data_IF_540799653444
#
_entry.id   IF_540799653444
#
_cell.length_a   1.000
_cell.length_b   1.000
_cell.length_c   1.000
_cell.angle_alpha   90.00
_cell.angle_beta   90.00
_cell.angle_gamma   90.00
#
_symmetry.space_group_name_H-M   'P 1'
#
loop_
_entity.id
_entity.type
_entity.pdbx_description
1 polymer ?
#
# COMPACT_ATOMS: atom_id res chain seq x y z
N UNK A 1 16.98 -14.97 5.90
CA UNK A 1 16.92 -14.11 7.12
C UNK A 1 16.06 -14.09 7.39
N UNK A 2 15.62 -14.04 8.71
CA UNK A 2 14.98 -13.20 9.48
C UNK A 2 15.01 -11.99 9.30
N UNK A 3 13.54 -11.16 8.27
CA UNK A 3 13.62 -9.51 8.29
C UNK A 3 13.09 -9.03 9.77
N UNK A 4 14.13 -8.10 9.97
CA UNK A 4 13.31 -7.36 11.31
C UNK A 4 12.61 -6.20 11.20
N UNK A 5 11.30 -5.69 11.87
CA UNK A 5 10.63 -5.31 11.81
C UNK A 5 10.80 -4.24 12.62
N UNK A 6 11.08 -2.60 12.12
CA UNK A 6 11.54 -1.57 13.45
C UNK A 6 9.72 -1.29 13.55
N UNK A 7 9.93 -0.60 15.01
CA UNK A 7 8.23 -0.10 15.63
C UNK A 7 8.90 1.01 15.97
N UNK A 8 10.15 2.17 15.74
CA UNK A 8 10.65 3.85 16.12
C UNK A 8 11.34 4.10 14.80
N UNK A 9 11.99 5.05 15.10
CA UNK A 9 12.46 5.74 14.47
C UNK A 9 12.11 5.69 12.66
N UNK A 10 10.79 5.70 12.13
CA UNK A 10 9.95 5.42 11.09
C UNK A 10 9.95 6.69 10.25
N UNK A 11 10.15 6.56 9.29
CA UNK A 11 9.90 7.28 8.54
C UNK A 11 8.89 7.05 7.34
N UNK A 12 7.68 7.60 7.61
CA UNK A 12 6.32 7.20 7.28
C UNK A 12 6.32 7.72 5.56
N UNK A 13 6.36 6.80 4.68
CA UNK A 13 7.01 7.21 3.24
C UNK A 13 5.24 7.24 2.72
N UNK A 14 5.02 8.79 1.95
CA UNK A 14 3.82 9.16 1.52
C UNK A 14 3.67 8.78 0.00
N UNK A 15 3.37 8.13 -0.85
CA UNK A 15 3.10 7.67 -1.81
C UNK A 15 2.04 8.57 -2.76
N UNK A 16 2.43 8.93 -3.40
CA UNK A 16 2.12 10.04 -4.73
C UNK A 16 0.04 9.58 -4.77
N UNK A 17 -0.46 8.20 -5.04
CA UNK A 17 -1.72 7.93 -5.25
C UNK A 17 -2.02 7.80 -4.02
N UNK A 18 -1.72 7.54 -3.22
CA UNK A 18 -1.86 7.91 -1.15
C UNK A 18 -2.16 9.20 -1.26
N UNK A 19 -1.08 10.32 -1.45
CA UNK A 19 -1.55 11.38 -1.41
C UNK A 19 -2.88 12.39 -2.04
N UNK A 20 -2.77 12.10 -3.93
CA UNK A 20 -3.69 12.60 -4.70
C UNK A 20 -4.73 12.11 -4.64
N UNK A 21 -5.27 10.60 -4.74
CA UNK A 21 -6.19 9.66 -4.96
C UNK A 21 -7.13 9.19 -3.33
N UNK A 22 -6.32 8.86 -2.42
CA UNK A 22 -7.09 8.10 -1.53
C UNK A 22 -5.67 8.39 -0.15
N UNK A 23 -6.10 9.47 0.71
CA UNK A 23 -5.84 10.27 1.45
C UNK A 23 -5.93 9.46 3.05
N UNK A 24 -7.03 8.91 2.53
CA UNK A 24 -7.46 7.90 3.92
C UNK A 24 -6.92 7.03 4.16
N UNK A 25 -5.85 6.45 3.31
CA UNK A 25 -4.66 5.47 3.21
C UNK A 25 -3.14 5.80 4.63
N UNK A 26 -3.12 7.39 4.38
CA UNK A 26 -2.36 8.23 5.47
C UNK A 26 -3.04 8.39 6.83
N UNK A 27 -3.99 9.03 6.34
CA UNK A 27 -4.71 8.97 8.06
C UNK A 27 -5.08 7.84 8.77
N UNK A 28 -5.71 6.53 7.95
CA UNK A 28 -6.05 5.86 8.36
C UNK A 28 -4.47 4.95 9.14
N UNK A 29 -3.63 5.01 8.52
CA UNK A 29 -1.95 4.29 9.26
C UNK A 29 -1.28 5.19 10.35
N UNK A 30 -1.66 6.38 10.11
CA UNK A 30 -1.04 7.15 10.94
C UNK A 30 -2.39 6.77 12.41
N UNK A 31 -3.47 6.68 12.38
CA UNK A 31 -4.49 6.58 13.49
C UNK A 31 -4.26 5.10 14.15
N UNK A 32 -3.66 4.03 13.39
CA UNK A 32 -3.36 3.12 13.64
C UNK A 32 -1.41 2.94 14.56
N UNK A 33 -1.03 3.48 14.47
CA UNK A 33 0.54 4.07 14.62
C UNK A 33 0.29 4.74 16.24
N UNK A 34 -0.88 5.50 15.63
CA UNK A 34 -0.78 6.57 16.98
C UNK A 34 -1.33 5.80 18.55
N UNK A 35 -2.59 4.80 17.79
CA UNK A 35 -3.12 3.69 18.45
C UNK A 35 -2.06 2.76 19.37
N UNK A 36 -1.30 2.81 18.47
CA UNK A 36 0.03 1.33 19.31
C UNK A 36 0.83 2.08 19.74
N UNK A 37 1.05 3.46 19.83
CA UNK A 37 2.09 4.07 20.33
C UNK A 37 3.34 3.75 19.32
N UNK A 38 3.43 3.46 18.11
CA UNK A 38 4.53 3.95 17.15
C UNK A 38 4.79 5.02 17.11
N UNK A 39 6.02 5.62 16.80
CA UNK A 39 6.58 6.68 16.20
C UNK A 39 7.06 7.08 15.26
N UNK A 40 6.60 7.80 14.41
CA UNK A 40 7.13 8.12 13.08
C UNK A 40 6.80 9.71 12.85
N UNK A 41 8.07 10.25 11.86
CA UNK A 41 7.78 10.81 10.86
C UNK A 41 7.28 11.36 9.77
N UNK A 42 6.81 11.87 9.04
CA UNK A 42 6.54 12.57 7.54
C UNK A 42 7.50 13.50 7.41
N UNK A 43 8.46 13.56 6.09
CA UNK A 43 9.22 14.26 6.15
C UNK A 43 8.36 15.25 4.68
N UNK A 44 8.27 16.51 4.91
CA UNK A 44 8.03 17.34 3.82
C UNK A 44 9.24 17.59 2.86
N UNK A 45 10.14 17.58 2.85
CA UNK A 45 10.79 17.13 1.54
C UNK A 45 11.33 16.45 0.68
N UNK A 46 10.24 15.24 1.15
CA UNK A 46 10.09 14.10 0.76
C UNK A 46 9.36 14.03 -0.89
N UNK A 47 10.14 13.63 -1.73
CA UNK A 47 9.52 13.30 -3.39
C UNK A 47 9.09 12.33 -3.72
N UNK A 48 8.54 12.12 -5.08
CA UNK A 48 7.82 11.01 -5.22
C UNK A 48 9.20 9.58 -5.07
N UNK A 49 8.77 8.00 -4.92
CA UNK A 49 9.23 7.34 -5.42
C UNK A 49 9.73 6.82 -6.99
N UNK A 50 9.10 7.04 -7.80
CA UNK A 50 9.51 7.37 -9.47
C UNK A 50 9.11 5.44 -9.54
N UNK A 51 8.70 5.14 -9.09
CA UNK A 51 8.40 3.49 -9.42
C UNK A 51 7.47 3.31 -10.08
N UNK A 52 6.08 4.13 -10.28
CA UNK A 52 5.19 3.95 -11.36
C UNK A 52 5.74 4.35 -12.54
N UNK A 53 6.54 5.67 -12.16
CA UNK A 53 7.11 6.06 -13.71
C UNK A 53 8.17 4.81 -14.69
N UNK A 54 9.37 4.02 -13.14
CA UNK A 54 10.38 3.69 -13.64
C UNK A 54 9.21 2.10 -14.19
N UNK A 55 8.24 1.47 -13.96
CA UNK A 55 8.06 0.49 -14.18
C UNK A 55 7.03 0.59 -15.54
N UNK A 56 6.74 2.01 -15.90
CA UNK A 56 6.44 2.09 -17.30
C UNK A 56 6.98 2.21 -18.13
N UNK A 57 8.58 2.79 -17.84
CA UNK A 57 9.83 2.91 -18.65
C UNK A 57 9.93 4.75 -18.89
N UNK A 58 9.56 5.17 -18.44
CA UNK A 58 9.04 6.77 -18.10
C UNK A 58 10.68 7.06 -17.47
N UNK A 59 11.26 6.69 -16.78
CA UNK A 59 11.95 7.32 -15.68
C UNK A 59 13.07 5.93 -15.72
N UNK A 60 14.51 6.11 -16.30
CA UNK A 60 15.37 5.69 -15.91
C UNK A 60 16.39 5.11 -14.83
N UNK A 61 16.91 4.21 -14.66
CA UNK A 61 17.18 3.26 -13.08
C UNK A 61 18.06 4.18 -12.41
N UNK A 62 19.18 4.99 -13.32
CA UNK A 62 19.70 6.21 -12.89
C UNK A 62 18.78 7.50 -11.62
N UNK A 63 18.44 8.30 -12.25
CA UNK A 63 17.20 9.38 -12.19
C UNK A 63 16.72 8.51 -10.57
N UNK A 64 15.81 7.74 -10.82
CA UNK A 64 14.99 6.97 -10.06
C UNK A 64 15.88 6.35 -8.39
N UNK A 65 17.45 6.09 -8.91
CA UNK A 65 18.08 5.95 -8.18
C UNK A 65 18.77 6.80 -7.23
N UNK A 66 18.58 8.09 -8.09
CA UNK A 66 19.35 9.45 -7.24
C UNK A 66 18.47 10.15 -6.16
N UNK A 67 17.08 9.75 -7.14
CA UNK A 67 15.54 10.54 -6.01
C UNK A 67 15.61 9.85 -5.23
N UNK A 68 15.94 8.50 -4.84
CA UNK A 68 15.94 7.49 -3.55
C UNK A 68 17.20 7.60 -2.81
N UNK A 69 17.74 8.33 -3.01
CA UNK A 69 19.01 8.73 -2.84
C UNK A 69 18.89 9.79 -1.41
N UNK A 70 18.52 10.84 -2.36
CA UNK A 70 17.54 11.77 -2.34
C UNK A 70 16.65 11.95 -0.78
N UNK A 71 15.95 10.74 -0.74
CA UNK A 71 14.33 10.67 -0.02
C UNK A 71 15.00 10.02 1.18
N UNK A 72 16.60 8.74 0.89
CA UNK A 72 16.81 8.38 2.00
C UNK A 72 17.82 9.25 3.24
N UNK A 73 18.42 9.81 2.07
CA UNK A 73 19.56 11.13 3.10
C UNK A 73 18.29 11.98 3.74
N UNK A 74 16.96 12.19 3.74
CA UNK A 74 16.15 13.19 4.83
C UNK A 74 16.06 12.48 5.73
N UNK A 75 15.58 10.82 5.53
CA UNK A 75 15.22 10.48 7.05
C UNK A 75 16.27 10.43 7.78
N UNK A 76 17.65 9.86 6.77
CA UNK A 76 18.54 9.51 7.93
C UNK A 76 19.05 10.88 8.95
N UNK A 77 18.89 12.15 8.09
CA UNK A 77 19.19 13.36 9.13
C UNK A 77 18.32 13.59 9.76
N UNK A 78 17.24 13.27 9.90
CA UNK A 78 15.87 13.11 10.79
C UNK A 78 15.93 12.18 12.14
N UNK A 79 16.84 11.19 11.66
CA UNK A 79 17.35 10.26 12.63
C UNK A 79 16.19 8.99 12.39
N UNK A 80 14.98 9.20 11.54
CA UNK A 80 14.22 8.57 11.54
C UNK A 80 14.48 7.53 9.80
N UNK A 81 15.61 6.43 9.70
CA UNK A 81 15.74 5.90 8.70
C UNK A 81 15.17 4.87 8.61
N UNK A 82 14.18 3.76 9.16
CA UNK A 82 13.28 3.25 8.84
C UNK A 82 11.93 3.54 7.98
N UNK A 83 12.52 3.20 6.58
CA UNK A 83 11.47 4.29 5.92
C UNK A 83 10.51 2.62 5.66
N UNK A 84 8.90 3.43 5.80
CA UNK A 84 7.74 3.06 5.77
C UNK A 84 6.55 2.81 4.56
N UNK A 85 6.45 2.46 3.41
CA UNK A 85 6.03 2.96 2.14
C UNK A 85 4.59 2.55 2.77
N UNK A 86 3.51 2.99 2.34
CA UNK A 86 1.88 2.26 2.19
C UNK A 86 1.72 1.93 0.81
N UNK A 87 2.70 1.84 -0.08
CA UNK A 87 2.38 1.43 -1.09
C UNK A 87 3.69 0.35 -1.71
N UNK A 88 2.86 -0.86 -2.22
CA UNK A 88 4.01 -2.16 -3.16
C UNK A 88 4.98 -1.97 -3.99
N UNK A 89 4.50 -1.06 -4.88
CA UNK A 89 5.23 0.05 -5.83
C UNK A 89 6.40 0.94 -5.30
N UNK A 90 6.27 1.62 -4.00
CA UNK A 90 7.12 2.23 -3.34
C UNK A 90 8.22 1.29 -2.55
N UNK A 91 7.58 0.43 -2.13
CA UNK A 91 8.59 -0.94 -1.58
C UNK A 91 9.55 -1.22 -2.00
N UNK A 92 8.80 -1.72 -3.61
CA UNK A 92 9.99 -2.34 -4.25
C UNK A 92 10.95 -1.72 -5.12
N UNK A 93 10.63 -0.25 -5.30
CA UNK A 93 11.46 0.85 -6.22
C UNK A 93 12.07 1.07 -4.97
N UNK A 94 12.10 1.01 -3.71
CA UNK A 94 12.83 2.07 -2.78
C UNK A 94 13.88 0.78 -2.42
N UNK A 95 13.64 -0.66 -2.39
CA UNK A 95 14.24 -1.43 -2.14
C UNK A 95 15.87 -2.28 -3.23
N UNK A 96 14.83 -1.72 -4.55
CA UNK A 96 16.01 -1.87 -5.67
C UNK A 96 16.79 -0.60 -5.54
N UNK A 97 16.45 0.55 -5.13
CA UNK A 97 17.54 1.53 -5.27
C UNK A 97 18.25 1.65 -4.56
N UNK A 98 18.18 0.84 -2.76
CA UNK A 98 18.59 0.47 -2.01
C UNK A 98 19.83 -0.48 -2.37
N UNK A 99 19.51 -1.80 -2.93
CA UNK A 99 20.76 -2.38 -3.48
C UNK A 99 21.15 -1.78 -4.63
N UNK A 100 21.12 -1.51 -5.13
CA UNK A 100 21.66 -0.44 -6.33
C UNK A 100 22.78 0.94 -5.53
N UNK A 101 22.31 1.24 -4.66
CA UNK A 101 23.33 2.25 -4.24
C UNK A 101 23.88 1.62 -3.31
N UNK A 102 24.17 0.53 -2.40
CA UNK A 102 25.23 -0.27 -1.84
C UNK A 102 25.94 -1.30 -2.56
N UNK A 103 25.63 -1.42 -3.60
CA UNK A 103 26.45 -2.37 -4.58
C UNK A 103 27.02 -2.11 -6.09
N UNK A 104 26.54 -0.65 -6.51
CA UNK A 104 27.04 -0.27 -7.44
C UNK A 104 27.88 0.87 -7.04
N UNK A 105 29.50 0.68 -7.22
CA UNK A 105 29.97 1.86 -6.24
C UNK A 105 30.06 2.83 -7.20
N UNK A 106 30.36 2.78 -8.96
CA UNK A 106 30.00 3.78 -9.75
C UNK A 106 28.74 4.86 -9.74
N UNK A 107 27.55 3.55 -9.80
CA UNK A 107 26.14 4.50 -9.77
C UNK A 107 25.97 5.66 -8.60
N UNK A 108 27.08 4.64 -7.37
CA UNK A 108 26.81 5.68 -6.27
C UNK A 108 27.27 6.67 -6.82
N UNK A 109 28.72 6.80 -6.79
CA UNK A 109 29.93 7.87 -7.29
C UNK A 109 29.24 8.99 -8.32
N UNK A 110 28.59 8.55 -9.35
CA UNK A 110 28.28 9.55 -10.49
C UNK A 110 26.57 10.33 -9.74
N UNK A 111 25.86 9.75 -9.14
CA UNK A 111 24.76 10.57 -8.08
C UNK A 111 24.99 11.16 -7.18
N UNK A 112 26.31 10.73 -6.60
CA UNK A 112 26.92 11.76 -4.88
C UNK A 112 27.54 13.31 -5.84
N UNK A 113 28.63 12.31 -6.80
CA UNK A 113 28.76 13.96 -7.43
C UNK A 113 28.05 14.79 -8.26
N UNK A 114 26.45 14.28 -9.06
CA UNK A 114 25.71 15.41 -9.29
C UNK A 114 25.51 16.17 -8.46
N UNK A 115 25.10 15.38 -6.93
CA UNK A 115 24.63 15.97 -5.67
C UNK A 115 25.99 17.55 -5.56
N UNK A 116 26.71 17.21 -5.30
CA UNK A 116 28.23 18.08 -5.34
C UNK A 116 28.01 19.20 -6.02
N UNK A 117 27.58 18.74 -7.48
CA UNK A 117 27.97 19.92 -8.22
C UNK A 117 26.67 20.59 -8.48
N UNK A 118 25.63 19.84 -7.89
CA UNK A 118 24.46 21.05 -7.35
C UNK A 118 24.11 21.49 -6.28
N UNK A 119 25.51 21.63 -5.46
CA UNK A 119 25.51 22.13 -3.80
C UNK A 119 24.62 21.61 -2.90
N UNK A 120 24.09 20.32 -3.45
CA UNK A 120 23.66 19.34 -2.10
C UNK A 120 24.34 18.26 -1.57
N UNK A 121 25.85 18.93 -1.67
CA UNK A 121 26.64 17.66 -1.11
C UNK A 121 25.97 17.31 0.07
N UNK A 122 25.35 18.00 1.25
CA UNK A 122 24.96 17.23 2.76
C UNK A 122 23.15 16.03 2.01
N UNK A 123 23.09 15.61 0.97
CA UNK A 123 21.89 14.82 0.34
C UNK A 123 22.67 13.17 0.08
N UNK A 124 24.36 13.64 -0.11
CA UNK A 124 25.20 12.19 -0.53
C UNK A 124 24.62 11.19 0.42
N UNK A 125 24.78 9.76 -0.14
CA UNK A 125 24.63 8.48 0.20
C UNK A 125 25.92 7.76 0.17
N UNK A 126 25.89 7.22 1.55
CA UNK A 126 27.41 6.12 1.51
C UNK A 126 26.63 4.66 1.36
N UNK A 127 27.32 3.73 1.51
CA UNK A 127 27.34 2.50 1.37
C UNK A 127 27.10 2.08 2.82
N UNK A 128 25.62 1.54 2.97
CA UNK A 128 25.25 1.05 3.97
C UNK A 128 24.27 1.97 4.48
N UNK A 129 24.00 2.99 4.05
CA UNK A 129 23.29 4.21 4.81
C UNK A 129 21.85 3.28 4.98
N UNK A 130 21.29 2.55 4.14
CA UNK A 130 20.31 1.98 4.24
C UNK A 130 20.47 0.39 3.96
N UNK A 131 19.85 -0.56 4.83
CA UNK A 131 19.71 -1.71 4.42
C UNK A 131 18.26 -2.14 4.05
N UNK A 132 18.38 -2.65 2.60
CA UNK A 132 17.07 -2.78 1.58
C UNK A 132 16.32 -3.91 2.47
N UNK A 133 16.90 -4.87 3.11
CA UNK A 133 15.43 -5.93 4.09
C UNK A 133 15.08 -4.91 5.48
N UNK A 134 15.95 -4.48 5.86
CA UNK A 134 15.12 -3.98 7.29
C UNK A 134 14.87 -2.77 7.84
N UNK A 135 15.85 -1.91 6.93
CA UNK A 135 15.13 -0.47 7.10
C UNK A 135 14.17 -0.28 5.63
N UNK A 136 13.47 -0.97 4.82
CA UNK A 136 12.75 -0.65 4.17
C UNK A 136 11.20 -1.83 4.46
N UNK A 137 10.30 -1.40 4.79
CA UNK A 137 9.52 -2.30 5.61
C UNK A 137 8.01 -1.77 5.20
N UNK A 138 7.00 -2.06 4.26
CA UNK A 138 5.59 -1.78 3.98
C UNK A 138 4.53 -1.65 5.52
N UNK A 139 4.16 -0.89 5.80
CA UNK A 139 3.01 -0.58 6.33
C UNK A 139 2.38 -1.26 7.22
N UNK A 140 1.74 -2.40 6.30
CA UNK A 140 1.24 -3.63 6.18
C UNK A 140 1.89 -4.87 7.38
N UNK A 141 3.46 -4.55 7.27
CA UNK A 141 3.93 -5.75 7.54
C UNK A 141 4.27 -4.68 9.07
N UNK A 142 4.24 -3.68 9.57
CA UNK A 142 4.44 -3.30 10.68
C UNK A 142 3.25 -3.69 11.22
N UNK A 143 1.37 -3.53 10.97
CA UNK A 143 0.87 -3.66 11.28
C UNK A 143 0.61 -5.75 11.60
N UNK A 144 0.99 -6.19 10.79
CA UNK A 144 1.15 -7.74 10.96
C UNK A 144 2.59 -7.90 12.40
N UNK A 145 3.17 -7.43 12.58
CA UNK A 145 4.12 -7.42 13.28
C UNK A 145 3.01 -7.11 14.90
N UNK A 146 2.43 -6.34 14.77
CA UNK A 146 1.37 -6.03 16.13
C UNK A 146 0.48 -6.79 16.16
N UNK A 147 0.11 -7.44 15.03
CA UNK A 147 -1.70 -8.32 15.11
C UNK A 147 -1.84 -8.50 16.57
N UNK A 148 -1.00 -9.58 17.42
CA UNK A 148 -1.38 -10.20 18.62
C UNK A 148 -2.13 -9.27 19.48
N UNK A 149 -1.61 -8.02 18.97
CA UNK A 149 -2.54 -7.07 20.30
C UNK A 149 -3.68 -6.15 19.71
N UNK A 150 -3.80 -6.09 18.25
CA UNK A 150 -4.87 -5.61 17.38
C UNK A 150 -6.35 -5.94 18.54
N UNK A 151 -6.04 -6.91 18.96
CA UNK A 151 -7.59 -7.39 20.04
C UNK A 151 -8.10 -6.38 20.71
N UNK A 152 -7.04 -6.04 21.42
CA UNK A 152 -7.40 -4.91 22.59
C UNK A 152 -7.98 -3.43 21.80
N UNK A 153 -8.30 -2.91 21.06
CA UNK A 153 -8.47 -2.04 20.12
C UNK A 153 -10.07 -2.34 19.62
N UNK A 154 -10.44 -3.44 19.84
CA UNK A 154 -12.15 -3.85 19.15
C UNK A 154 -12.88 -2.55 19.51
N UNK A 155 -12.99 -2.09 18.46
CA UNK A 155 -14.68 -1.16 18.52
C UNK A 155 -15.74 -0.99 17.31
N UNK A 156 -14.75 -2.07 16.39
CA UNK A 156 -15.99 -2.08 15.45
C UNK A 156 -16.31 -3.91 14.88
N UNK A 157 -17.12 -4.66 15.13
CA UNK A 157 -17.07 -5.52 14.55
C UNK A 157 -17.40 -6.06 13.28
N UNK A 158 -16.34 -7.28 12.94
CA UNK A 158 -16.59 -7.19 11.23
C UNK A 158 -16.39 -8.53 11.00
N UNK A 159 -16.89 -9.49 11.61
CA UNK A 159 -17.62 -10.89 11.48
C UNK A 159 -18.41 -10.95 10.20
N UNK A 160 -19.39 -9.74 10.57
CA UNK A 160 -20.31 -10.05 9.42
C UNK A 160 -20.24 -9.84 7.77
N UNK A 161 -19.23 -10.01 7.87
CA UNK A 161 -18.71 -9.64 6.15
C UNK A 161 -17.91 -10.48 5.31
N UNK A 162 -17.65 -10.80 4.15
CA UNK A 162 -17.09 -11.87 3.75
C UNK A 162 -15.85 -11.07 2.77
N UNK A 163 -14.92 -11.12 3.38
CA UNK A 163 -13.45 -10.49 3.26
C UNK A 163 -12.23 -11.26 1.64
N UNK A 164 -11.83 -10.85 0.88
CA UNK A 164 -10.99 -11.55 0.45
C UNK A 164 -9.60 -10.13 -0.10
N UNK A 165 -8.27 -10.91 -0.43
CA UNK A 165 -7.50 -9.98 -0.08
C UNK A 165 -6.71 -9.85 -1.87
N UNK A 166 -6.22 -9.10 -1.75
CA UNK A 166 -5.01 -8.50 -3.08
C UNK A 166 -3.65 -8.53 -2.55
N UNK A 167 -2.57 -8.45 -2.61
CA UNK A 167 -1.11 -8.34 -1.52
C UNK A 167 -0.62 -7.87 -2.91
N UNK A 168 -0.47 -7.65 -4.06
CA UNK A 168 -0.14 -6.94 -4.65
C UNK A 168 1.25 -7.51 -5.51
N UNK A 169 1.51 -7.74 -6.88
CA UNK A 169 2.59 -7.47 -7.62
C UNK A 169 3.95 -7.31 -6.91
N UNK A 170 4.09 -6.33 -6.68
CA UNK A 170 5.77 -5.12 -6.58
C UNK A 170 6.00 -6.02 -4.71
N UNK A 171 5.31 -6.35 -3.87
CA UNK A 171 5.43 -6.63 -3.02
C UNK A 171 5.86 -8.29 -2.96
N UNK A 172 4.85 -9.08 -3.22
CA UNK A 172 5.25 -10.57 -3.38
C UNK A 172 6.41 -10.89 -4.49
N UNK A 173 6.33 -10.50 -5.45
CA UNK A 173 7.87 -10.65 -6.69
C UNK A 173 9.12 -10.36 -7.00
N UNK A 174 8.84 -8.60 -6.71
CA UNK A 174 10.29 -8.31 -6.83
C UNK A 174 10.79 -8.37 -5.59
N UNK A 175 11.02 -8.49 -4.53
CA UNK A 175 11.87 -9.17 -3.43
C UNK A 175 11.75 -10.36 -2.76
N UNK A 176 10.79 -11.05 -3.34
CA UNK A 176 10.21 -12.22 -2.83
C UNK A 176 10.19 -12.93 -1.91
N UNK A 177 12.15 -12.81 -1.19
CA UNK A 177 12.94 -13.27 -0.40
C UNK A 177 12.50 -12.71 1.20
N UNK A 178 12.14 -11.44 0.96
CA UNK A 178 11.44 -10.32 1.90
C UNK A 178 10.27 -10.12 2.60
N UNK A 179 9.47 -11.12 1.73
CA UNK A 179 8.13 -11.03 1.98
C UNK A 179 7.52 -11.91 3.39
N UNK A 180 6.95 -11.56 4.03
CA UNK A 180 6.13 -12.29 4.85
C UNK A 180 5.01 -12.70 4.38
N UNK A 181 4.60 -14.53 5.30
CA UNK A 181 3.81 -15.06 4.81
C UNK A 181 3.64 -15.30 3.61
N UNK A 182 4.71 -15.91 3.21
CA UNK A 182 4.68 -16.80 2.06
C UNK A 182 4.34 -15.89 0.75
N UNK A 183 4.88 -16.37 -0.62
CA UNK A 183 4.93 -15.76 -2.08
C UNK A 183 3.97 -16.96 -2.75
N UNK A 184 3.93 -18.12 -2.70
CA UNK A 184 3.42 -18.85 -3.36
C UNK A 184 1.33 -19.19 -3.17
N UNK A 185 1.45 -19.37 -1.91
CA UNK A 185 0.21 -18.06 -1.04
C UNK A 185 0.25 -17.57 -0.18
N UNK A 186 0.13 -16.00 -0.79
CA UNK A 186 0.40 -14.84 0.00
C UNK A 186 -0.74 -15.15 1.30
N UNK A 187 -0.32 -14.59 2.70
CA UNK A 187 -0.92 -14.77 3.67
C UNK A 187 -1.14 -13.77 4.59
N UNK A 188 -0.37 -12.33 4.05
CA UNK A 188 0.15 -11.33 5.37
C UNK A 188 -1.28 -10.63 5.81
N UNK A 189 -2.01 -10.16 4.53
CA UNK A 189 -3.58 -9.39 5.06
C UNK A 189 -4.04 -10.15 5.29
N UNK A 190 -4.22 -11.51 5.24
CA UNK A 190 -5.22 -12.58 5.77
C UNK A 190 -5.09 -12.69 6.99
N UNK A 191 -3.70 -12.84 7.40
CA UNK A 191 -3.50 -12.81 9.12
C UNK A 191 -3.75 -11.38 9.90
N UNK A 192 -3.84 -10.52 9.42
CA UNK A 192 -3.56 -9.34 9.82
C UNK A 192 -5.74 -8.99 10.05
N UNK A 193 -6.49 -10.05 9.52
CA UNK A 193 -7.99 -9.99 9.23
C UNK A 193 -8.70 -10.98 10.51
N UNK A 194 -7.68 -11.96 10.17
CA UNK A 194 -7.54 -12.88 11.50
C UNK A 194 -7.37 -12.57 12.50
N UNK A 195 -6.66 -11.84 12.73
CA UNK A 195 -6.44 -11.44 14.23
C UNK A 195 -7.14 -10.21 14.62
N UNK A 196 -7.99 -9.17 13.98
CA UNK A 196 -9.03 -8.03 14.33
C UNK A 196 -10.30 -9.09 14.19
N UNK A 197 -10.36 -10.68 14.27
CA UNK A 197 -11.47 -11.35 14.21
C UNK A 197 -12.87 -11.49 12.94
N UNK A 198 -11.99 -11.21 11.84
CA UNK A 198 -12.72 -11.28 10.52
C UNK A 198 -11.94 -11.93 9.37
N UNK A 199 -11.63 -13.52 9.54
CA UNK A 199 -11.11 -14.55 8.70
C UNK A 199 -11.64 -14.12 7.73
N UNK A 200 -10.49 -13.63 6.37
CA UNK A 200 -10.87 -14.05 4.69
C UNK A 200 -11.01 -15.70 4.11
N UNK A 201 -11.52 -15.63 2.67
CA UNK A 201 -11.84 -16.61 2.64
C UNK A 201 -10.70 -17.60 1.78
N UNK A 202 -9.36 -16.71 2.62
CA UNK A 202 -8.25 -17.55 1.98
C UNK A 202 -7.46 -17.53 0.91
N UNK A 203 -8.02 -18.60 0.04
CA UNK A 203 -7.24 -19.11 -1.70
C UNK A 203 -8.98 -19.08 -1.96
N UNK A 204 -8.47 -17.84 -3.15
CA UNK A 204 -9.27 -18.25 -4.49
C UNK A 204 -9.09 -17.98 -5.69
N UNK A 205 -9.67 -19.10 -6.62
CA UNK A 205 -9.03 -18.11 -7.94
C UNK A 205 -8.48 -16.84 -8.62
N UNK A 206 -7.20 -16.53 -8.96
CA UNK A 206 -7.21 -15.36 -9.63
C UNK A 206 -6.44 -14.44 -8.49
N UNK A 207 -6.40 -14.96 -6.72
CA UNK A 207 -5.73 -14.39 -6.11
C UNK A 207 -3.94 -14.08 -6.19
N UNK A 208 -3.68 -14.61 -6.60
CA UNK A 208 -1.67 -14.47 -7.34
C UNK A 208 -2.00 -13.59 -8.79
N UNK A 209 -3.16 -13.57 -9.33
CA UNK A 209 -3.22 -12.66 -10.41
C UNK A 209 -2.73 -11.19 -10.10
N UNK A 210 -2.02 -10.70 -11.35
CA UNK A 210 -1.97 -9.00 -11.01
C UNK A 210 -3.23 -8.26 -11.16
N UNK A 211 -3.30 -6.87 -10.75
CA UNK A 211 -4.55 -6.49 -10.82
C UNK A 211 -5.10 -5.77 -12.16
N UNK A 212 -4.26 -5.65 -13.17
CA UNK A 212 -4.08 -5.72 -13.95
C UNK A 212 -3.67 -4.37 -14.67
N UNK A 213 -3.05 -3.46 -14.02
CA UNK A 213 -2.54 -1.94 -14.03
C UNK A 213 -1.12 -2.15 -14.25
N UNK A 214 -0.41 -2.88 -13.81
CA UNK A 214 0.77 -3.14 -13.83
C UNK A 214 1.49 -2.68 -15.23
N UNK A 215 3.13 -2.38 -15.10
CA UNK A 215 3.55 -2.20 -16.48
C UNK A 215 3.09 -1.33 -17.53
N UNK A 216 2.55 -0.08 -17.45
CA UNK A 216 1.94 1.03 -17.81
C UNK A 216 0.46 0.28 -18.55
N UNK A 217 -0.36 -0.97 -18.14
CA UNK A 217 -0.65 -1.26 -18.78
C UNK A 217 -2.34 -0.53 -19.01
N UNK A 218 -3.14 0.16 -17.59
CA UNK A 218 -4.19 0.39 -17.75
C UNK A 218 -4.57 1.86 -18.72
N UNK A 219 -2.48 2.49 -19.34
CA UNK A 219 -3.10 3.81 -20.13
C UNK A 219 -2.43 3.11 -21.41
N UNK A 220 -2.00 2.05 -21.50
CA UNK A 220 -1.11 1.71 -23.22
C UNK A 220 -1.71 0.72 -23.52
N UNK A 221 -2.65 0.29 -22.88
CA UNK A 221 -3.83 -1.36 -22.98
C UNK A 221 -4.69 -1.42 -22.70
N UNK A 222 -5.52 -0.69 -22.24
CA UNK A 222 -6.72 -0.69 -21.49
C UNK A 222 -7.57 -1.70 -21.57
N UNK A 223 -7.70 -2.32 -22.64
CA UNK A 223 -8.60 -3.21 -22.65
C UNK A 223 -8.01 -4.59 -22.33
N UNK A 224 -6.90 -4.85 -21.90
CA UNK A 224 -6.12 -6.10 -21.69
C UNK A 224 -5.93 -5.74 -20.05
N UNK A 225 -5.42 -4.19 -19.65
CA UNK A 225 -5.65 -4.57 -18.27
C UNK A 225 -7.10 -4.47 -17.56
N UNK A 226 -8.23 -3.87 -18.58
CA UNK A 226 -9.38 -4.08 -18.01
C UNK A 226 -9.87 -6.03 -17.85
N UNK A 227 -9.87 -6.94 -19.22
CA UNK A 227 -9.73 -8.05 -18.79
C UNK A 227 -8.55 -8.59 -17.66
N UNK A 228 -7.84 -8.64 -17.54
CA UNK A 228 -7.45 -9.10 -16.47
C UNK A 228 -7.95 -8.57 -14.84
N UNK A 229 -8.53 -7.30 -14.64
CA UNK A 229 -9.17 -6.98 -13.71
C UNK A 229 -10.56 -7.56 -13.60
N UNK A 230 -11.04 -8.24 -15.00
CA UNK A 230 -12.76 -8.70 -14.92
C UNK A 230 -12.37 -10.20 -14.36
N UNK A 231 -11.66 -10.83 -14.90
CA UNK A 231 -11.03 -12.43 -14.73
C UNK A 231 -11.25 -12.48 -13.49
N UNK A 232 -10.36 -11.38 -12.53
CA UNK A 232 -10.41 -11.36 -10.94
C UNK A 232 -11.54 -10.80 -10.28
N UNK A 233 -12.69 -10.41 -10.64
CA UNK A 233 -13.41 -9.97 -9.94
C UNK A 233 -14.48 -10.85 -10.54
N UNK A 234 -14.75 -11.58 -11.63
CA UNK A 234 -15.39 -12.92 -11.70
C UNK A 234 -15.19 -13.81 -10.91
N UNK A 235 -13.90 -14.34 -10.00
CA UNK A 235 -13.66 -14.67 -9.10
C UNK A 235 -14.03 -14.65 -7.93
N UNK A 236 -13.94 -12.88 -7.38
CA UNK A 236 -14.57 -12.98 -6.14
C UNK A 236 -16.49 -12.79 -6.63
N UNK A 237 -16.80 -12.10 -7.31
CA UNK A 237 -18.11 -12.77 -7.63
C UNK A 237 -18.79 -14.26 -7.51
N UNK A 238 -18.28 -15.08 -7.85
CA UNK A 238 -18.32 -16.20 -7.68
C UNK A 238 -18.25 -16.28 -6.17
N UNK A 239 -17.27 -15.65 -5.38
CA UNK A 239 -17.07 -16.16 -3.81
C UNK A 239 -18.43 -15.38 -3.04
N UNK A 240 -18.95 -14.70 -3.69
CA UNK A 240 -19.64 -13.50 -3.02
C UNK A 240 -19.27 -12.74 -2.13
N UNK A 241 -17.78 -11.84 -2.08
CA UNK A 241 -17.23 -11.16 -1.76
C UNK A 241 -18.10 -10.14 -1.30
N UNK A 242 -17.50 -9.37 0.35
CA UNK A 242 -18.34 -8.05 -0.23
C UNK A 242 -17.07 -7.02 -0.03
N UNK A 243 -16.29 -7.60 0.84
CA UNK A 243 -14.78 -6.50 0.69
C UNK A 243 -13.80 -6.95 -0.01
N UNK A 244 -12.76 -6.24 -0.70
CA UNK A 244 -11.85 -6.96 -1.34
C UNK A 244 -10.50 -5.54 -0.65
N UNK A 245 -9.83 -6.27 0.25
CA UNK A 245 -8.76 -5.65 0.95
C UNK A 245 -7.23 -5.87 -0.14
N UNK A 246 -6.58 -4.23 -0.21
CA UNK A 246 -5.76 -4.18 -1.12
C UNK A 246 -4.56 -3.39 -0.19
N UNK A 247 -3.40 -3.76 -0.41
CA UNK A 247 -1.83 -2.85 0.13
C UNK A 247 -1.58 -2.22 -0.46
N UNK A 248 -1.43 -2.12 -1.42
CA UNK A 248 -1.61 -0.97 -2.92
C UNK A 248 -2.38 0.20 -3.45
N UNK A 249 -2.37 1.58 -3.38
CA UNK A 249 -2.93 2.48 -4.01
C UNK A 249 -3.54 2.18 -4.98
N UNK A 250 -2.23 1.93 -6.30
CA UNK A 250 -2.62 1.58 -7.44
C UNK A 250 -3.42 0.56 -7.91
N UNK A 251 -3.29 -0.91 -6.88
CA UNK A 251 -4.26 -1.63 -6.80
C UNK A 251 -5.45 -1.39 -6.47
N UNK A 252 -5.88 -0.46 -5.32
CA UNK A 252 -6.52 0.24 -5.42
C UNK A 252 -7.91 0.94 -6.51
N UNK A 253 -7.14 1.72 -6.87
CA UNK A 253 -7.41 2.56 -8.17
C UNK A 253 -7.78 1.39 -8.97
N UNK A 254 -7.47 0.57 -9.29
CA UNK A 254 -7.93 -0.50 -10.31
C UNK A 254 -8.88 -0.93 -9.69
N UNK A 255 -9.36 -1.36 -9.04
CA UNK A 255 -9.93 -2.08 -8.61
C UNK A 255 -11.39 -1.20 -8.21
N UNK A 256 -11.30 -0.33 -7.53
CA UNK A 256 -12.22 1.07 -7.10
C UNK A 256 -12.92 1.69 -8.26
N UNK A 257 -12.13 2.22 -9.24
CA UNK A 257 -12.34 3.02 -10.28
C UNK A 257 -12.97 2.35 -11.08
N UNK A 258 -12.52 1.19 -11.82
CA UNK A 258 -13.26 0.14 -12.83
C UNK A 258 -14.15 -0.65 -12.70
N UNK A 259 -14.04 -0.76 -10.97
CA UNK A 259 -15.76 -1.85 -10.79
C UNK A 259 -16.81 -1.57 -11.39
N UNK A 260 -17.66 -0.25 -11.63
CA UNK A 260 -18.67 -0.22 -12.17
C UNK A 260 -18.31 -0.51 -13.67
N UNK A 261 -17.40 -0.30 -14.23
CA UNK A 261 -17.21 -0.77 -15.84
C UNK A 261 -17.69 -2.12 -16.01
N UNK A 262 -16.53 -3.12 -15.09
CA UNK A 262 -16.59 -4.11 -15.19
C UNK A 262 -17.82 -4.49 -14.64
N UNK A 263 -18.30 -4.31 -14.00
CA UNK A 263 -20.27 -4.76 -13.67
C UNK A 263 -20.97 -4.61 -14.56
N UNK A 264 -20.54 -3.41 -15.36
CA UNK A 264 -21.55 -3.26 -16.73
C UNK A 264 -21.32 -4.37 -18.01
N UNK A 265 -19.97 -4.69 -17.66
CA UNK A 265 -19.73 -5.92 -18.78
C UNK A 265 -19.81 -7.02 -18.21
N UNK A 266 -19.96 -7.38 -17.52
CA UNK A 266 -19.98 -8.86 -16.41
C UNK A 266 -21.93 -8.89 -16.23
N UNK A 267 -22.44 -8.06 -16.27
CA UNK A 267 -24.14 -7.94 -16.30
C UNK A 267 -23.95 -8.48 -14.33
N UNK A 268 -23.07 -8.31 -13.47
CA UNK A 268 -23.09 -8.55 -12.18
C UNK A 268 -23.38 -7.08 -11.64
N UNK A 269 -24.20 -7.47 -10.56
CA UNK A 269 -25.12 -6.28 -9.81
C UNK A 269 -24.74 -6.09 -8.25
N UNK A 270 -23.80 -7.14 -7.87
CA UNK A 270 -23.51 -7.57 -6.24
C UNK A 270 -22.53 -6.16 -6.32
N UNK A 271 -22.88 -5.45 -4.88
CA UNK A 271 -21.36 -4.36 -4.40
C UNK A 271 -20.48 -5.44 -4.03
N UNK A 272 -18.99 -4.81 -3.91
CA UNK A 272 -18.19 -5.61 -3.47
C UNK A 272 -17.08 -4.09 -2.88
N UNK A 273 -17.31 -3.30 -2.05
CA UNK A 273 -16.19 -2.40 -1.40
C UNK A 273 -14.60 -2.98 -1.80
N UNK A 274 -14.05 -2.06 -2.08
CA UNK A 274 -12.19 -2.08 -1.94
C UNK A 274 -12.20 -1.00 -0.75
N UNK A 275 -10.89 -2.11 0.15
CA UNK A 275 -10.57 -0.89 1.33
C UNK A 275 -9.11 -1.47 1.09
N UNK A 276 -8.25 -0.36 1.74
CA UNK A 276 -6.83 -0.88 1.49
C UNK A 276 -6.67 -1.23 3.36
N UNK A 277 -6.05 -2.03 3.46
CA UNK A 277 -5.33 -2.92 4.85
C UNK A 277 -5.90 -1.75 5.83
N UNK A 278 -5.05 -0.78 5.87
CA UNK A 278 -4.25 0.51 7.20
C UNK A 278 -6.26 1.10 7.18
N UNK A 279 -7.34 1.45 6.03
CA UNK A 279 -8.18 1.45 6.53
C UNK A 279 -9.30 0.68 7.65
N UNK A 280 -9.02 -0.85 7.18
CA UNK A 280 -9.82 -1.80 7.66
C UNK A 280 -9.54 -1.97 8.98
N UNK A 281 -8.44 -1.93 9.62
CA UNK A 281 -7.83 -2.00 10.75
C UNK A 281 -7.94 -0.69 11.45
N UNK A 282 -8.04 0.71 10.98
CA UNK A 282 -8.52 1.85 11.73
C UNK A 282 -9.71 1.94 11.71
N UNK A 283 -10.77 1.36 10.93
CA UNK A 283 -12.32 0.95 11.12
C UNK A 283 -12.31 -0.02 12.09
N UNK A 284 -11.55 -0.90 12.37
CA UNK A 284 -12.00 -1.95 13.22
C UNK A 284 -11.17 -1.24 14.43
N UNK A 285 -10.73 -0.32 14.94
CA UNK A 285 -10.27 0.58 16.26
C UNK A 285 -10.96 2.11 16.49
N UNK A 286 -12.13 1.72 15.54
CA UNK A 286 -13.14 2.75 15.45
C UNK A 286 -12.69 4.07 14.93
N UNK A 287 -12.06 4.24 13.91
CA UNK A 287 -11.77 5.58 13.20
C UNK A 287 -13.19 5.81 12.91
N UNK A 288 -13.36 7.21 12.26
CA UNK A 288 -14.35 7.75 11.68
C UNK A 288 -14.22 7.90 9.96
N UNK A 289 -15.57 7.34 9.74
CA UNK A 289 -15.05 6.72 8.03
C UNK A 289 -15.07 7.70 6.94
N UNK A 290 -15.62 9.32 7.27
CA UNK A 290 -15.39 10.24 6.33
C UNK A 290 -14.15 11.01 6.69
N UNK A 291 -13.81 11.35 8.30
CA UNK A 291 -12.56 12.34 8.88
C UNK A 291 -11.56 11.44 8.37
N UNK A 292 -11.12 9.99 8.89
CA UNK A 292 -10.11 9.03 9.07
C UNK A 292 -10.11 8.52 7.73
N UNK A 293 -10.99 7.52 7.61
CA UNK A 293 -11.05 6.64 6.28
C UNK A 293 -10.96 7.17 4.84
N UNK A 294 -11.09 8.33 4.90
CA UNK A 294 -11.91 9.07 3.82
C UNK A 294 -12.35 8.17 2.71
N UNK A 295 -13.46 7.63 2.97
CA UNK A 295 -14.58 6.89 2.16
C UNK A 295 -15.39 7.48 0.95
N UNK A 296 -15.28 9.36 1.19
CA UNK A 296 -15.53 9.88 0.34
C UNK A 296 -14.84 9.66 -1.30
N UNK A 297 -13.88 9.43 -0.51
CA UNK A 297 -12.64 9.84 -2.31
C UNK A 297 -12.80 8.31 -2.85
N UNK A 298 -13.39 7.76 -2.45
CA UNK A 298 -13.61 6.01 -3.54
C UNK A 298 -15.17 6.21 -4.38
N UNK A 299 -14.79 5.22 -5.51
CA UNK A 299 -16.11 5.82 -6.65
C UNK A 299 -17.12 4.57 -6.25
N UNK A 300 -16.48 3.38 -5.86
CA UNK A 300 -17.41 2.41 -5.01
C UNK A 300 -17.56 3.06 -3.49
N UNK A 301 -19.14 3.52 -3.37
CA UNK A 301 -19.78 3.75 -2.37
C UNK A 301 -19.22 2.95 -1.22
N UNK A 302 -18.70 3.01 0.03
CA UNK A 302 -18.53 2.25 0.61
C UNK A 302 -19.50 1.92 1.79
N UNK A 303 -20.65 2.90 2.09
CA UNK A 303 -21.66 2.69 2.92
C UNK A 303 -22.54 1.77 3.27
N UNK A 304 -23.08 0.77 2.14
CA UNK A 304 -23.46 -0.20 1.88
C UNK A 304 -22.93 -1.13 2.82
N UNK A 305 -21.11 -0.76 2.95
CA UNK A 305 -20.66 -2.06 4.01
C UNK A 305 -20.58 -1.62 5.42
N UNK A 306 -20.88 -0.62 5.57
CA UNK A 306 -21.01 -0.35 6.84
C UNK A 306 -22.16 0.14 7.19
N UNK A 307 -23.01 0.22 6.59
CA UNK A 307 -25.05 -0.46 7.01
C UNK A 307 -24.72 -1.38 7.21
N UNK A 308 -24.02 -2.65 6.62
CA UNK A 308 -24.44 -4.04 6.93
C UNK A 308 -23.33 -4.63 8.41
N UNK A 309 -22.61 -3.93 8.72
CA UNK A 309 -21.81 -3.67 9.78
C UNK A 309 -22.56 -2.96 10.87
N UNK A 310 -23.86 -2.36 10.57
CA UNK A 310 -24.27 -1.42 12.07
C UNK A 310 -23.68 -0.15 12.14
N UNK A 311 -22.44 0.49 11.36
CA UNK A 311 -21.33 1.63 11.80
C UNK A 311 -22.44 2.53 11.76
N UNK A 312 -22.52 3.74 12.16
CA UNK A 312 -23.62 4.58 12.09
C UNK A 312 -22.13 6.00 11.53
N UNK A 313 -22.64 6.55 10.79
CA UNK A 313 -21.82 8.21 9.87
C UNK A 313 -22.44 8.73 9.47
N UNK A 314 -22.05 10.36 9.86
CA UNK A 314 -22.37 11.44 9.01
C UNK A 314 -22.31 11.29 7.49
N UNK A 315 -23.85 10.91 6.89
CA UNK A 315 -23.99 11.46 5.23
C UNK A 315 -23.37 12.50 4.54
N UNK A 316 -23.66 13.68 5.59
CA UNK A 316 -24.24 15.65 5.63
C UNK A 316 -22.55 15.72 5.37
N UNK A 317 -21.21 14.78 5.57
CA UNK A 317 -19.59 14.94 5.03
C UNK A 317 -19.44 14.82 4.06
N UNK A 318 -20.01 13.54 3.25
CA UNK A 318 -20.39 13.24 1.63
C UNK A 318 -20.41 14.42 1.57
N UNK A 319 -19.37 15.22 0.36
CA UNK A 319 -19.63 16.30 -0.32
C UNK A 319 -19.69 15.94 -1.74
N UNK A 320 -19.44 14.60 -2.32
CA UNK A 320 -18.73 14.35 -3.58
C UNK A 320 -19.41 13.42 -4.05
N UNK A 321 -20.15 12.33 -3.17
CA UNK A 321 -21.38 11.65 -4.09
C UNK A 321 -23.11 12.49 -4.04
N UNK A 322 -23.00 13.37 -3.67
CA UNK A 322 -24.13 14.44 -4.24
C UNK A 322 -24.39 14.63 -5.62
#
# INVERSE_FOLDING_TARGET
>A
MNKFIHDKDITLFRSCLVSAEYPGIEASTKYIFDKLGIEYVIDRNQSCCTGLGHYYDIFDELSTTALAARNFSHAIKNNHKHYVPMCATCYAILKNAAVILNEKDDVREEINKSFRENGLEDLQYHKGDIDPVNDITHAAEIIYAHRDELSKYKKVDLSGIKIATHHGCHYCKVHYHDTLEGVRDPELLDKICEAIGAPTIGWYDHKKLTCGCGFRQRYANRDLSLEVSTDKFESLYNEDVDLLIVMCPNCHLQFDRYEKVIQNQTNHKKHMAVLNIAQLVALYMGADPYKVLGIQTHTIRVEPLLDKLGIEYDDREDKIHD
#
